data_IF_726162087289
#
_entry.id   IF_726162087289
#
_cell.length_a   1.000
_cell.length_b   1.000
_cell.length_c   1.000
_cell.angle_alpha   90.00
_cell.angle_beta   90.00
_cell.angle_gamma   90.00
#
_symmetry.space_group_name_H-M   'P 1'
#
loop_
_entity.id
_entity.type
_entity.pdbx_description
1 polymer ?
#
# COMPACT_ATOMS: atom_id res chain seq x y z
N UNK A 1 -5.71 8.51 -9.44
CA UNK A 1 -6.19 7.61 -9.03
C UNK A 1 -6.44 7.82 -7.59
N UNK A 2 -7.93 8.36 -6.79
CA UNK A 2 -8.07 9.15 -5.74
C UNK A 2 -8.02 7.84 -4.36
N UNK A 3 -6.85 8.23 -3.67
CA UNK A 3 -6.73 7.41 -2.62
C UNK A 3 -7.78 8.08 -1.59
N UNK A 4 -8.88 7.57 -1.19
CA UNK A 4 -10.23 7.75 -0.24
C UNK A 4 -9.48 7.33 1.70
N UNK A 5 -9.64 8.57 2.26
CA UNK A 5 -9.25 8.40 3.37
C UNK A 5 -10.47 8.04 3.93
N UNK A 6 -10.94 7.64 4.66
CA UNK A 6 -12.42 7.81 5.71
C UNK A 6 -12.28 7.97 7.42
N UNK A 7 -12.87 8.50 7.65
CA UNK A 7 -12.36 8.68 9.01
C UNK A 7 -13.83 7.78 9.66
N UNK A 8 -13.52 7.66 10.78
CA UNK A 8 -14.18 6.95 11.55
C UNK A 8 -14.42 7.01 12.77
N UNK A 9 -14.63 7.58 13.80
CA UNK A 9 -15.20 8.17 15.22
C UNK A 9 -15.70 6.90 16.05
N UNK A 10 -15.51 6.28 16.81
CA UNK A 10 -16.42 5.25 17.35
C UNK A 10 -15.94 5.68 19.55
N UNK A 11 -17.28 5.94 19.62
CA UNK A 11 -16.84 6.35 20.91
C UNK A 11 -18.21 4.90 22.21
N UNK A 12 -17.16 4.40 23.05
CA UNK A 12 -18.12 3.49 23.56
C UNK A 12 -17.75 4.13 25.48
N UNK A 13 -18.10 3.71 26.03
CA UNK A 13 -18.29 4.98 27.85
C UNK A 13 -17.24 3.97 28.79
N UNK A 14 -15.81 3.89 28.08
CA UNK A 14 -15.05 3.67 28.56
C UNK A 14 -13.91 4.28 28.09
N UNK A 15 -14.02 4.49 26.30
CA UNK A 15 -12.58 5.17 25.84
C UNK A 15 -13.54 5.24 24.50
N UNK A 16 -12.77 7.07 24.42
CA UNK A 16 -12.55 7.48 22.65
C UNK A 16 -11.85 6.18 21.89
N UNK A 17 -12.27 6.80 20.14
CA UNK A 17 -10.89 5.95 19.64
C UNK A 17 -11.55 6.74 18.41
N UNK A 18 -9.79 6.80 17.78
CA UNK A 18 -10.46 7.59 16.05
C UNK A 18 -10.01 6.09 15.28
N UNK A 19 -9.93 5.88 14.70
CA UNK A 19 -9.79 5.39 13.56
C UNK A 19 -10.06 5.89 11.41
N UNK A 20 -8.97 5.41 10.95
CA UNK A 20 -9.02 5.96 9.73
C UNK A 20 -8.54 4.50 9.12
N UNK A 21 -9.45 4.37 8.06
CA UNK A 21 -9.71 3.91 6.41
C UNK A 21 -8.56 4.10 5.78
N UNK A 22 -7.38 3.23 5.84
CA UNK A 22 -6.44 3.62 4.76
C UNK A 22 -6.75 2.86 3.82
N UNK A 23 -7.24 2.95 2.27
CA UNK A 23 -7.16 2.44 1.32
C UNK A 23 -5.98 2.07 0.49
N UNK A 24 -5.00 1.49 0.71
CA UNK A 24 -3.74 1.28 -0.27
C UNK A 24 -4.20 1.62 -1.79
N UNK A 25 -3.63 2.40 -2.22
CA UNK A 25 -3.84 2.97 -4.17
C UNK A 25 -3.40 1.80 -4.78
N UNK A 26 -4.26 1.36 -5.45
CA UNK A 26 -4.51 0.08 -6.32
C UNK A 26 -3.33 -0.30 -6.73
N UNK A 27 -3.01 -1.35 -6.95
CA UNK A 27 -1.54 -1.72 -7.95
C UNK A 27 -1.50 -1.41 -8.84
N UNK A 28 -2.17 -1.04 -9.56
CA UNK A 28 -2.48 -0.10 -10.99
C UNK A 28 -1.82 1.38 -10.97
N UNK A 29 -1.21 1.23 -9.78
CA UNK A 29 -0.54 2.70 -9.78
C UNK A 29 0.89 2.66 -9.41
N UNK A 30 1.20 1.25 -8.54
CA UNK A 30 2.54 0.50 -8.20
C UNK A 30 3.56 0.43 -9.24
N UNK A 31 4.49 0.97 -9.17
CA UNK A 31 5.41 0.46 -10.19
C UNK A 31 6.78 -0.57 -10.23
N UNK A 32 6.16 -1.54 -10.74
CA UNK A 32 6.58 -3.04 -10.83
C UNK A 32 8.05 -2.47 -10.84
N UNK A 33 8.46 -1.80 -11.91
CA UNK A 33 9.76 -1.54 -12.48
C UNK A 33 10.71 -1.01 -11.53
N UNK A 34 10.33 -0.22 -10.31
CA UNK A 34 11.20 0.61 -9.63
C UNK A 34 11.91 0.14 -8.68
N UNK A 35 11.80 -1.02 -7.81
CA UNK A 35 12.66 -1.60 -6.66
C UNK A 35 12.38 -3.17 -6.73
N UNK A 36 12.98 -3.75 -7.60
CA UNK A 36 13.83 -4.79 -8.10
C UNK A 36 15.04 -5.19 -6.17
N UNK A 37 15.65 -3.87 -5.97
CA UNK A 37 16.01 -4.28 -4.59
C UNK A 37 15.23 -4.38 -3.31
N UNK A 38 13.83 -3.75 -3.55
CA UNK A 38 12.58 -4.10 -2.57
C UNK A 38 12.92 -5.34 -2.20
N UNK A 39 12.40 -6.03 -3.17
CA UNK A 39 12.38 -7.63 -3.14
C UNK A 39 13.68 -8.19 -2.63
N UNK A 40 15.04 -7.92 -2.99
CA UNK A 40 16.45 -8.32 -2.31
C UNK A 40 16.23 -7.84 -0.76
N UNK A 41 16.13 -7.15 -0.32
CA UNK A 41 15.84 -6.45 1.09
C UNK A 41 14.76 -7.43 1.60
N UNK A 42 13.87 -7.38 1.19
CA UNK A 42 12.31 -8.61 1.81
C UNK A 42 12.91 -9.65 1.57
N UNK A 43 14.21 -10.53 1.37
CA UNK A 43 14.66 -11.68 0.99
C UNK A 43 14.38 -12.82 0.14
N UNK A 44 13.90 -11.95 -0.95
CA UNK A 44 13.66 -13.10 -2.31
C UNK A 44 15.09 -13.10 -3.32
N UNK A 45 15.40 -14.13 -3.27
CA UNK A 45 16.56 -14.71 -3.76
C UNK A 45 16.69 -14.63 -5.57
N UNK A 46 17.74 -14.03 -5.94
CA UNK A 46 18.35 -12.81 -7.14
C UNK A 46 17.84 -13.70 -8.15
N UNK A 47 17.95 -15.12 -8.09
CA UNK A 47 17.03 -16.02 -9.18
C UNK A 47 15.53 -15.94 -9.52
N UNK A 48 14.75 -15.62 -8.65
CA UNK A 48 13.71 -15.03 -8.70
C UNK A 48 13.29 -13.62 -9.06
N UNK A 49 14.61 -12.93 -8.58
CA UNK A 49 14.21 -11.27 -8.96
C UNK A 49 14.25 -11.64 -10.56
N UNK A 50 15.21 -12.50 -11.13
CA UNK A 50 15.21 -12.33 -12.56
C UNK A 50 14.41 -13.33 -13.30
N UNK A 51 13.45 -14.09 -12.64
CA UNK A 51 12.50 -14.35 -13.27
C UNK A 51 11.09 -13.53 -13.76
N UNK A 52 11.27 -12.61 -12.45
CA UNK A 52 10.23 -11.25 -12.11
C UNK A 52 10.59 -10.58 -13.16
N UNK A 53 11.78 -10.09 -13.15
CA UNK A 53 12.64 -8.81 -14.37
C UNK A 53 12.41 -9.41 -16.17
N UNK A 54 12.14 -10.69 -16.20
CA UNK A 54 12.29 -11.52 -17.30
C UNK A 54 10.56 -11.37 -17.35
N UNK A 55 10.33 -11.87 -16.85
CA UNK A 55 8.24 -11.98 -16.73
C UNK A 55 7.43 -10.41 -16.90
N UNK A 56 7.95 -9.17 -16.66
CA UNK A 56 8.09 -8.02 -16.77
C UNK A 56 8.49 -7.17 -17.97
N UNK A 57 9.78 -7.59 -18.50
CA UNK A 57 10.28 -7.12 -19.74
C UNK A 57 9.52 -7.12 -20.96
N UNK A 58 9.55 -5.85 -21.51
CA UNK A 58 9.23 -5.92 -23.06
C UNK A 58 7.88 -6.27 -23.46
N UNK A 59 6.98 -5.68 -22.16
CA UNK A 59 5.36 -6.15 -22.34
C UNK A 59 5.02 -4.60 -22.87
N UNK A 60 3.67 -5.48 -23.66
CA UNK A 60 3.08 -4.73 -24.39
C UNK A 60 1.49 -4.68 -24.64
N UNK A 61 0.66 -3.34 -24.35
CA UNK A 61 -0.40 -3.74 -24.30
C UNK A 61 -1.52 -3.15 -25.31
N UNK A 62 -2.93 -3.40 -25.35
CA UNK A 62 -4.02 -2.71 -26.02
C UNK A 62 -4.85 -1.94 -25.66
N UNK A 63 -5.71 -1.59 -25.42
CA UNK A 63 -7.12 -0.92 -25.41
C UNK A 63 -8.25 -1.48 -26.09
N UNK A 64 -9.05 -2.22 -25.75
CA UNK A 64 -10.46 -2.51 -27.00
C UNK A 64 -11.18 -1.09 -25.90
N UNK A 65 -11.72 -0.38 -27.37
CA UNK A 65 -13.06 0.67 -26.21
C UNK A 65 -14.39 0.12 -27.14
N UNK A 66 -15.36 1.30 -27.20
CA UNK A 66 -16.61 0.97 -28.31
C UNK A 66 -16.23 0.95 -29.31
N UNK A 67 -15.57 2.03 -29.90
CA UNK A 67 -14.77 2.26 -31.51
C UNK A 67 -14.31 1.25 -32.11
N UNK A 68 -13.52 0.31 -31.27
CA UNK A 68 -12.23 -0.76 -31.84
C UNK A 68 -10.98 -0.59 -30.64
N UNK A 69 -10.24 -0.76 -31.23
CA UNK A 69 -8.63 -1.53 -30.74
C UNK A 69 -8.05 -0.79 -30.80
N UNK A 70 -6.99 0.29 -29.70
CA UNK A 70 -5.64 0.71 -29.90
C UNK A 70 -4.46 -0.03 -30.35
N UNK A 71 -3.32 1.14 -30.99
CA UNK A 71 -1.96 0.68 -31.62
C UNK A 71 -1.77 -0.14 -30.35
N UNK A 72 -0.49 -0.78 -30.31
CA UNK A 72 0.06 -1.80 -29.10
C UNK A 72 1.16 -0.32 -28.34
N UNK A 73 1.19 -0.29 -27.09
CA UNK A 73 2.02 0.66 -26.01
C UNK A 73 2.92 -0.48 -25.18
N UNK A 74 3.60 -0.24 -25.03
CA UNK A 74 4.85 -0.50 -24.00
C UNK A 74 3.89 -0.33 -22.90
N UNK A 75 3.97 -1.13 -21.84
CA UNK A 75 3.15 -1.13 -20.36
C UNK A 75 4.69 -0.29 -19.55
N UNK A 76 4.68 1.24 -19.38
CA UNK A 76 6.02 1.54 -18.64
C UNK A 76 5.54 1.33 -17.19
N UNK A 77 4.26 0.98 -16.70
CA UNK A 77 3.54 1.01 -14.93
C UNK A 77 2.38 0.01 -14.92
N UNK A 78 2.39 -0.74 -13.71
CA UNK A 78 1.35 -1.37 -13.37
C UNK A 78 1.60 -3.12 -13.11
N UNK A 79 1.29 -3.25 -12.52
CA UNK A 79 0.97 -5.05 -12.70
C UNK A 79 0.25 -5.51 -13.14
N UNK A 80 0.30 -6.57 -13.90
CA UNK A 80 -0.42 -7.51 -14.45
C UNK A 80 -1.43 -8.02 -13.97
N UNK A 81 -2.88 -7.53 -14.74
CA UNK A 81 -3.95 -7.92 -14.07
C UNK A 81 -4.42 -9.58 -14.41
N UNK A 82 -4.71 -10.09 -13.78
CA UNK A 82 -5.10 -11.77 -13.89
C UNK A 82 -3.50 -12.55 -13.48
N UNK A 83 -2.41 -11.96 -13.38
CA UNK A 83 -1.43 -12.76 -12.86
C UNK A 83 -1.80 -13.26 -11.44
N UNK A 84 -0.84 -14.34 -11.23
CA UNK A 84 -1.48 -15.15 -10.22
C UNK A 84 -0.08 -14.47 -8.71
N UNK A 85 0.97 -13.77 -9.38
CA UNK A 85 2.01 -13.35 -8.64
C UNK A 85 2.04 -11.78 -8.13
N UNK A 86 0.79 -11.01 -8.83
CA UNK A 86 0.35 -9.71 -8.84
C UNK A 86 -0.08 -9.55 -7.45
N UNK A 87 -0.96 -10.23 -6.87
CA UNK A 87 -1.60 -9.79 -5.73
C UNK A 87 -0.23 -10.29 -4.28
N UNK A 88 0.59 -11.06 -4.58
CA UNK A 88 1.47 -11.30 -4.04
C UNK A 88 3.05 -10.43 -3.95
N UNK A 89 2.83 -9.72 -5.12
CA UNK A 89 3.67 -8.69 -5.43
C UNK A 89 3.12 -7.42 -4.40
N UNK A 90 2.47 -6.93 -4.55
CA UNK A 90 1.63 -6.20 -3.75
C UNK A 90 1.52 -5.82 -2.44
N UNK A 91 1.31 -7.34 -1.34
CA UNK A 91 1.37 -7.48 -0.43
C UNK A 91 2.62 -7.45 0.04
N UNK A 92 3.49 -8.32 -0.63
CA UNK A 92 5.04 -8.00 -0.01
C UNK A 92 5.16 -6.66 -0.38
N UNK A 93 4.96 -5.29 -1.38
CA UNK A 93 5.52 -3.99 -1.24
C UNK A 93 4.49 -3.07 -0.18
N UNK A 94 3.60 -3.70 0.34
CA UNK A 94 2.54 -3.11 1.50
C UNK A 94 3.36 -3.88 2.63
N UNK A 95 4.31 -4.51 3.04
CA UNK A 95 4.73 -5.72 4.19
C UNK A 95 5.91 -4.21 4.53
N UNK A 96 6.48 -4.14 3.25
CA UNK A 96 7.58 -3.16 3.16
C UNK A 96 7.47 -1.99 3.99
N UNK A 97 6.49 -1.02 3.27
CA UNK A 97 6.40 0.01 3.82
C UNK A 97 5.60 -0.22 5.10
N UNK A 98 5.04 -1.07 5.94
CA UNK A 98 4.91 -0.95 6.97
C UNK A 98 5.64 -1.43 7.99
N UNK A 99 6.53 -2.09 7.59
CA UNK A 99 7.86 -2.22 8.52
C UNK A 99 8.71 -1.06 8.63
N UNK A 100 8.91 -0.51 7.28
CA UNK A 100 9.69 1.03 7.06
C UNK A 100 8.84 2.19 7.53
N UNK A 101 7.59 2.08 7.91
CA UNK A 101 6.93 3.13 8.45
C UNK A 101 7.01 3.53 10.59
N UNK A 102 8.00 2.33 10.52
CA UNK A 102 8.34 2.41 11.81
C UNK A 102 6.47 2.50 12.65
N UNK A 103 5.77 1.76 12.79
CA UNK A 103 4.67 1.75 13.29
C UNK A 103 4.67 0.75 13.96
N UNK A 104 5.11 0.15 14.59
CA UNK A 104 5.67 -1.05 15.66
C UNK A 104 6.24 -0.56 16.74
N UNK A 105 6.80 0.51 16.68
CA UNK A 105 8.03 1.45 17.52
C UNK A 105 7.15 2.53 18.36
N UNK A 106 5.95 2.82 17.19
CA UNK A 106 4.90 4.19 17.67
C UNK A 106 4.46 3.96 18.78
N UNK A 107 4.77 5.23 19.97
CA UNK A 107 3.83 5.29 21.03
C UNK A 107 1.90 5.27 20.17
N UNK A 108 1.61 5.82 19.29
CA UNK A 108 0.65 6.10 18.79
C UNK A 108 -0.66 4.93 18.26
N UNK A 109 -1.48 4.77 18.59
CA UNK A 109 -2.37 3.19 18.63
C UNK A 109 -3.41 3.33 19.97
N UNK A 110 -4.20 1.96 19.88
CA UNK A 110 -5.02 1.55 20.77
C UNK A 110 -4.54 0.26 21.94
N UNK A 111 -4.36 0.77 23.10
CA UNK A 111 -3.62 0.27 24.14
C UNK A 111 -4.91 -1.07 24.17
N UNK A 112 -4.53 -2.38 23.99
CA UNK A 112 -5.30 -3.36 24.10
C UNK A 112 -4.22 -4.58 24.76
N UNK A 113 -4.63 -5.17 26.38
CA UNK A 113 -4.16 -5.90 26.93
C UNK A 113 -2.50 -5.69 27.20
N UNK A 114 -2.17 -4.46 27.26
CA UNK A 114 -0.63 -4.10 27.27
C UNK A 114 0.09 -4.00 26.06
N UNK A 115 -0.61 -4.38 24.90
CA UNK A 115 -0.22 -4.02 23.46
C UNK A 115 -0.62 -2.60 23.25
N UNK A 116 0.45 -2.10 22.09
CA UNK A 116 -0.24 -0.89 21.12
C UNK A 116 -0.67 -1.26 20.11
N UNK A 117 -1.77 -1.42 19.54
CA UNK A 117 -2.10 -1.92 18.29
C UNK A 117 -2.65 -0.35 17.80
N UNK A 118 -1.93 -0.33 16.41
CA UNK A 118 -1.98 1.06 15.37
C UNK A 118 -2.37 0.42 14.19
N UNK A 119 -2.88 -0.27 14.10
CA UNK A 119 -3.15 -1.11 12.08
C UNK A 119 -4.13 -2.03 12.61
N UNK A 120 -4.84 -2.44 11.28
CA UNK A 120 -5.42 -3.81 11.37
C UNK A 120 -5.38 -4.03 9.80
N UNK A 121 -4.88 -5.09 9.14
CA UNK A 121 -4.83 -5.03 7.44
C UNK A 121 -5.26 -6.53 7.11
N UNK A 122 -6.56 -6.44 5.78
CA UNK A 122 -6.88 -7.34 5.12
C UNK A 122 -7.04 -7.16 3.81
N UNK A 123 -6.05 -7.92 2.93
CA UNK A 123 -6.27 -7.86 2.05
C UNK A 123 -5.48 -6.46 1.28
N UNK A 124 -5.73 -5.58 0.92
CA UNK A 124 -5.31 -4.41 0.07
C UNK A 124 -5.91 -3.47 1.16
N UNK A 125 -6.90 -3.49 2.27
CA UNK A 125 -7.20 -2.51 3.19
C UNK A 125 -6.55 -2.82 4.25
N UNK A 126 -5.36 -1.36 4.52
CA UNK A 126 -5.09 -0.95 5.33
C UNK A 126 -6.03 0.16 6.36
N UNK A 127 -6.46 -0.36 7.76
CA UNK A 127 -7.26 0.48 8.65
C UNK A 127 -6.06 0.64 10.16
N UNK A 128 -5.99 2.38 10.06
CA UNK A 128 -5.04 2.83 10.92
C UNK A 128 -6.00 3.12 12.49
N UNK A 129 -5.14 2.78 13.11
CA UNK A 129 -6.43 3.46 14.44
C UNK A 129 -4.98 3.68 16.03
N UNK A 130 -5.94 5.36 16.27
CA UNK A 130 -5.18 5.31 17.68
C UNK A 130 -6.19 6.32 18.37
N UNK A 131 -5.90 6.64 19.72
CA UNK A 131 -6.70 7.19 21.09
C UNK A 131 -6.96 8.58 20.46
N UNK A 132 -5.96 9.55 20.02
CA UNK A 132 -5.97 10.73 19.07
C UNK A 132 -6.39 10.94 17.27
N UNK A 133 -7.01 12.18 17.04
CA UNK A 133 -6.43 12.78 16.18
C UNK A 133 -5.47 12.79 15.44
N UNK A 134 -4.11 13.74 16.83
CA UNK A 134 -3.18 13.98 16.02
C UNK A 134 -2.39 12.86 15.83
N UNK A 135 -2.78 11.69 16.64
CA UNK A 135 -1.91 10.23 16.45
C UNK A 135 -2.11 9.61 15.45
N UNK A 136 -3.51 9.61 14.90
CA UNK A 136 -3.79 8.92 13.75
C UNK A 136 -2.80 9.81 12.32
N UNK A 137 -2.97 10.86 12.48
CA UNK A 137 -2.37 12.12 11.63
C UNK A 137 -0.71 11.25 11.63
N UNK A 138 -0.21 11.40 12.57
CA UNK A 138 1.07 11.25 12.72
C UNK A 138 1.49 9.36 12.06
N UNK A 139 0.92 8.73 12.65
CA UNK A 139 0.97 7.23 12.11
C UNK A 139 0.71 7.39 10.41
N UNK A 140 -0.36 8.02 9.68
CA UNK A 140 -1.00 8.46 8.47
C UNK A 140 0.58 9.13 7.88
N UNK A 141 0.88 10.26 8.15
CA UNK A 141 1.84 11.02 7.77
C UNK A 141 3.38 9.92 7.60
N UNK A 142 3.59 9.48 8.30
CA UNK A 142 4.77 7.75 8.37
C UNK A 142 4.47 7.12 7.26
N UNK A 143 3.59 6.39 6.84
CA UNK A 143 3.20 5.51 6.32
C UNK A 143 3.15 6.25 4.73
N UNK A 144 2.57 7.80 4.76
CA UNK A 144 2.76 8.11 3.18
C UNK A 144 4.12 8.60 2.88
N UNK A 145 5.08 8.75 4.06
CA UNK A 145 6.83 9.46 3.71
C UNK A 145 6.98 7.67 3.33
N UNK A 146 7.31 6.52 3.69
CA UNK A 146 7.36 5.55 3.29
C UNK A 146 6.57 4.75 1.61
N UNK A 147 5.62 5.33 1.69
CA UNK A 147 4.90 4.76 0.36
C UNK A 147 5.57 5.83 -0.66
N UNK A 148 5.65 7.24 -0.52
CA UNK A 148 6.13 7.74 -1.67
C UNK A 148 7.00 7.86 -2.34
N UNK A 149 8.73 7.21 -1.46
CA UNK A 149 9.78 6.30 -1.89
C UNK A 149 9.32 5.38 -2.41
N UNK A 150 8.42 4.15 -2.38
CA UNK A 150 8.14 3.41 -3.53
C UNK A 150 7.09 3.94 -4.47
N UNK A 151 6.83 5.07 -4.83
CA UNK A 151 6.60 5.68 -6.07
C UNK A 151 4.64 5.51 -5.61
N UNK A 152 4.51 5.19 -4.36
CA UNK A 152 2.75 5.11 -3.54
C UNK A 152 2.41 6.26 -3.36
N UNK A 153 1.50 7.33 -4.03
CA UNK A 153 1.19 8.61 -3.58
C UNK A 153 -0.61 8.40 -2.70
N UNK A 154 -0.54 9.25 -2.22
CA UNK A 154 -1.34 9.61 -1.54
C UNK A 154 -2.40 10.73 -1.39
N UNK A 155 -3.61 10.90 -1.44
CA UNK A 155 -4.07 12.03 -1.77
C UNK A 155 -4.57 11.72 -0.38
N UNK A 156 -4.03 12.98 0.83
CA UNK A 156 -4.78 13.16 2.24
C UNK A 156 -5.93 13.99 1.95
N UNK A 157 -7.05 14.17 1.72
CA UNK A 157 -7.86 14.83 2.01
C UNK A 157 -8.35 14.72 3.27
N UNK A 158 -8.66 15.41 4.20
CA UNK A 158 -10.01 15.64 5.40
C UNK A 158 -11.09 16.11 4.84
N UNK A 159 -12.14 15.60 5.34
CA UNK A 159 -12.95 15.97 4.96
C UNK A 159 -13.86 16.48 6.46
#
# INVERSE_FOLDING_TARGET
MNTYISWKKQENSRKTSISALLTMPKPLTVWITINWEILKEMGIPEHLICLLRNLYADQEAMVRNGHGTTDWFQIGKGIRQGCILSPCLFNLYAEYIMRNAGLEEAQAGIKIAGRNINNLRSADDTTLMAESEEELKSLLMKVKAESEKVGLKFNIQKN
#
